data_IF_656781754820
#
_entry.id   IF_656781754820
#
_cell.length_a   1.000
_cell.length_b   1.000
_cell.length_c   1.000
_cell.angle_alpha   90.00
_cell.angle_beta   90.00
_cell.angle_gamma   90.00
#
_symmetry.space_group_name_H-M   'P 1'
#
loop_
_entity.id
_entity.type
_entity.pdbx_description
1 polymer ?
#
# COMPACT_ATOMS: atom_id res chain seq x y z
N UNK A 1 12.61 13.84 -24.66
CA UNK A 1 11.80 13.77 -24.34
C UNK A 1 11.49 12.91 -25.18
N UNK A 2 11.81 11.02 -24.65
CA UNK A 2 11.74 10.12 -25.58
C UNK A 2 9.92 9.76 -25.50
N UNK A 3 9.25 9.43 -26.12
CA UNK A 3 7.87 8.71 -26.01
C UNK A 3 8.49 7.64 -26.35
N UNK A 4 8.27 6.89 -25.00
CA UNK A 4 8.27 5.01 -25.20
C UNK A 4 6.72 5.08 -25.69
N UNK A 5 6.75 4.27 -27.12
CA UNK A 5 5.83 3.59 -27.24
C UNK A 5 4.93 2.87 -25.98
N UNK A 6 4.07 3.05 -25.84
CA UNK A 6 3.47 2.05 -24.84
C UNK A 6 3.44 0.85 -26.00
N UNK A 7 3.71 -0.36 -24.85
CA UNK A 7 3.71 -1.75 -25.65
C UNK A 7 1.92 -2.17 -25.07
N UNK A 8 1.52 -2.53 -26.37
CA UNK A 8 0.15 -2.80 -26.78
C UNK A 8 -0.19 -3.96 -25.98
N UNK A 9 1.11 -4.98 -25.24
CA UNK A 9 1.36 -6.23 -24.64
C UNK A 9 1.26 -5.65 -22.93
N UNK A 10 0.39 -6.73 -22.73
CA UNK A 10 0.06 -6.94 -21.27
C UNK A 10 0.58 -8.27 -20.66
N UNK A 11 1.23 -8.28 -19.68
CA UNK A 11 1.95 -9.32 -18.13
C UNK A 11 0.75 -8.80 -17.54
N UNK A 12 -0.49 -9.82 -17.49
CA UNK A 12 -0.78 -9.58 -16.09
C UNK A 12 -1.01 -10.68 -15.39
N UNK A 13 -0.56 -10.14 -13.88
CA UNK A 13 -0.37 -11.38 -12.68
C UNK A 13 -0.93 -11.27 -12.00
N UNK A 14 -1.71 -12.47 -11.85
CA UNK A 14 -3.21 -12.77 -11.06
C UNK A 14 -2.78 -13.47 -8.91
N UNK A 15 -2.00 -12.72 -8.63
CA UNK A 15 -2.03 -12.39 -6.97
C UNK A 15 -2.90 -13.70 -6.29
N UNK A 16 -2.35 -14.96 -6.08
CA UNK A 16 -3.06 -16.31 -5.14
C UNK A 16 -4.11 -15.62 -4.18
N UNK A 17 -4.32 -14.76 -3.37
CA UNK A 17 -5.07 -14.36 -2.36
C UNK A 17 -6.20 -13.63 -2.59
N UNK A 18 -5.64 -12.91 -4.04
CA UNK A 18 -6.41 -12.29 -4.94
C UNK A 18 -8.09 -13.45 -5.40
N UNK A 19 -7.26 -14.29 -6.03
CA UNK A 19 -8.17 -15.53 -6.37
C UNK A 19 -8.86 -16.16 -4.92
N UNK A 20 -8.34 -16.07 -3.64
CA UNK A 20 -9.47 -16.97 -3.36
C UNK A 20 -10.22 -15.69 -2.23
N UNK A 21 -9.53 -14.47 -2.22
CA UNK A 21 -10.57 -13.81 -1.53
C UNK A 21 -12.09 -13.20 -2.61
N UNK A 22 -11.86 -12.70 -3.65
CA UNK A 22 -12.59 -12.22 -4.70
C UNK A 22 -12.27 -13.14 -6.23
N UNK A 23 -12.62 -14.28 -6.30
CA UNK A 23 -12.51 -14.97 -7.76
C UNK A 23 -13.02 -14.14 -8.80
N UNK A 24 -14.65 -13.37 -8.57
CA UNK A 24 -15.27 -12.68 -9.48
C UNK A 24 -14.88 -11.26 -10.27
N UNK A 25 -14.09 -10.74 -9.29
CA UNK A 25 -13.35 -9.60 -9.81
C UNK A 25 -11.98 -10.00 -10.40
N UNK A 26 -11.88 -10.86 -10.36
CA UNK A 26 -10.38 -11.28 -11.08
C UNK A 26 -10.91 -11.97 -12.19
N UNK A 27 -11.90 -12.91 -12.36
CA UNK A 27 -12.58 -13.19 -13.60
C UNK A 27 -12.89 -11.64 -14.52
N UNK A 28 -13.60 -10.70 -13.93
CA UNK A 28 -14.06 -9.46 -14.40
C UNK A 28 -12.63 -8.68 -15.09
N UNK A 29 -11.95 -8.94 -14.22
CA UNK A 29 -10.29 -7.69 -14.31
C UNK A 29 -9.62 -8.42 -15.61
N UNK A 30 -9.70 -10.14 -15.46
CA UNK A 30 -9.01 -10.86 -16.89
C UNK A 30 -9.79 -10.57 -18.35
N UNK A 31 -11.40 -10.62 -17.78
CA UNK A 31 -12.28 -10.59 -19.64
C UNK A 31 -12.02 -9.55 -20.21
N UNK A 32 -12.10 -8.09 -19.12
CA UNK A 32 -12.01 -6.87 -19.69
C UNK A 32 -10.19 -6.52 -19.78
N UNK A 33 -9.45 -7.10 -19.57
CA UNK A 33 -7.75 -6.76 -20.46
C UNK A 33 -7.39 -7.42 -21.19
N UNK A 34 -8.00 -8.79 -21.36
CA UNK A 34 -7.93 -9.88 -22.40
C UNK A 34 -8.87 -8.85 -23.75
N UNK A 35 -10.04 -8.71 -23.61
CA UNK A 35 -10.85 -7.94 -24.73
C UNK A 35 -10.21 -7.04 -25.51
N UNK A 36 -9.37 -5.88 -24.56
CA UNK A 36 -8.96 -4.81 -24.73
C UNK A 36 -7.60 -4.70 -25.53
N UNK A 37 -6.87 -5.72 -24.90
CA UNK A 37 -5.22 -5.91 -25.21
C UNK A 37 -4.15 -7.10 -25.53
N UNK A 38 -3.58 -7.05 -26.12
CA UNK A 38 -2.82 -8.92 -26.37
C UNK A 38 -2.48 -8.78 -24.62
N UNK A 39 -3.33 -9.83 -24.27
CA UNK A 39 -2.62 -10.08 -22.76
C UNK A 39 -2.32 -11.27 -22.73
N UNK A 40 -0.76 -11.66 -21.98
CA UNK A 40 -0.29 -12.78 -21.11
C UNK A 40 -0.81 -12.97 -20.06
N UNK A 41 -1.72 -13.92 -19.39
CA UNK A 41 -2.01 -13.98 -18.21
C UNK A 41 -1.57 -14.69 -17.44
N UNK A 42 -0.92 -14.63 -15.89
CA UNK A 42 0.08 -15.67 -15.61
C UNK A 42 -0.45 -15.89 -13.75
N UNK A 43 -0.67 -17.04 -13.43
CA UNK A 43 -0.94 -16.93 -12.01
C UNK A 43 -0.41 -17.67 -11.27
N UNK A 44 0.53 -17.28 -10.61
CA UNK A 44 1.56 -17.95 -9.78
C UNK A 44 1.16 -18.23 -8.32
N UNK A 45 1.62 -19.47 -7.97
CA UNK A 45 1.24 -19.85 -6.76
C UNK A 45 1.84 -19.42 -5.20
N UNK A 46 2.76 -18.61 -5.87
CA UNK A 46 3.56 -18.05 -4.09
C UNK A 46 4.44 -16.31 -5.05
N UNK A 47 4.72 -15.53 -3.85
CA UNK A 47 5.41 -15.14 -4.46
C UNK A 47 7.11 -14.81 -4.80
N UNK A 48 8.05 -16.16 -4.83
CA UNK A 48 8.63 -16.65 -5.42
C UNK A 48 8.89 -16.49 -6.69
N UNK A 49 7.10 -17.01 -7.17
CA UNK A 49 6.83 -17.24 -8.64
C UNK A 49 6.56 -16.15 -9.45
N UNK A 50 5.84 -15.69 -8.81
CA UNK A 50 5.36 -13.92 -8.86
C UNK A 50 6.42 -13.00 -9.17
N UNK A 51 7.60 -13.42 -8.15
CA UNK A 51 8.93 -12.51 -9.13
C UNK A 51 9.64 -13.20 -9.85
N UNK A 52 9.35 -14.38 -10.43
CA UNK A 52 9.83 -14.64 -11.55
C UNK A 52 9.43 -14.59 -12.69
N UNK A 53 8.28 -14.42 -12.96
CA UNK A 53 7.17 -14.21 -13.60
C UNK A 53 7.07 -12.50 -13.91
N UNK A 54 7.34 -12.03 -13.36
CA UNK A 54 7.85 -10.42 -13.14
C UNK A 54 9.13 -10.26 -13.84
N UNK A 55 10.15 -10.96 -13.18
CA UNK A 55 11.53 -10.74 -14.07
C UNK A 55 11.46 -10.93 -15.62
N UNK A 56 10.22 -12.22 -15.99
CA UNK A 56 10.42 -12.44 -17.76
C UNK A 56 9.38 -11.96 -18.12
N UNK A 57 9.18 -10.40 -17.85
CA UNK A 57 8.11 -9.54 -18.37
C UNK A 57 8.53 -9.41 -19.94
N UNK A 58 9.76 -8.60 -20.17
CA UNK A 58 10.11 -8.52 -21.39
C UNK A 58 10.12 -7.42 -21.55
N UNK A 59 9.47 -6.80 -22.85
CA UNK A 59 8.92 -5.69 -23.35
C UNK A 59 7.60 -5.32 -22.75
N UNK A 60 6.53 -6.52 -22.52
CA UNK A 60 5.17 -6.31 -21.85
C UNK A 60 5.19 -5.21 -20.67
N UNK A 61 4.02 -4.60 -20.67
CA UNK A 61 3.48 -3.94 -19.42
C UNK A 61 2.95 -5.09 -18.42
N UNK A 62 3.29 -4.37 -16.65
CA UNK A 62 3.02 -5.70 -15.66
C UNK A 62 1.69 -5.27 -15.58
N UNK A 63 0.89 -6.06 -15.33
CA UNK A 63 -0.48 -5.47 -14.51
C UNK A 63 -0.08 -6.26 -13.23
N UNK A 64 -1.06 -5.76 -12.28
CA UNK A 64 -0.44 -6.75 -10.76
C UNK A 64 -2.59 -6.67 -10.75
N UNK A 65 -2.73 -7.90 -10.96
CA UNK A 65 -4.19 -8.07 -10.02
C UNK A 65 -4.19 -8.37 -8.62
N UNK A 66 -4.45 -8.07 -7.26
CA UNK A 66 -4.29 -8.03 -6.59
C UNK A 66 -4.31 -7.24 -5.08
N UNK A 67 -4.56 -7.10 -4.14
CA UNK A 67 -4.10 -6.29 -2.93
C UNK A 67 -3.05 -5.00 -2.78
N UNK A 68 -3.25 -4.24 -1.68
CA UNK A 68 -1.88 -2.94 -1.90
C UNK A 68 -0.67 -4.51 -1.71
N UNK A 69 -0.48 -5.40 -1.06
CA UNK A 69 0.44 -6.59 -0.85
C UNK A 69 1.16 -6.43 -2.02
N UNK A 70 0.29 -6.80 -2.89
CA UNK A 70 1.13 -7.81 -4.25
C UNK A 70 1.59 -6.06 -5.04
N UNK A 71 0.87 -4.90 -4.92
CA UNK A 71 1.41 -3.94 -5.59
C UNK A 71 2.79 -3.50 -5.04
N UNK A 72 2.81 -3.67 -3.52
CA UNK A 72 4.27 -3.40 -2.73
C UNK A 72 5.30 -4.16 -3.10
N UNK A 73 4.95 -5.45 -3.42
CA UNK A 73 5.93 -7.12 -3.36
C UNK A 73 6.28 -6.38 -4.80
N UNK A 74 5.61 -6.02 -5.87
CA UNK A 74 6.03 -6.04 -7.62
C UNK A 74 6.95 -4.96 -7.87
N UNK A 75 6.59 -3.36 -6.69
CA UNK A 75 7.93 -2.02 -6.64
C UNK A 75 8.56 -2.77 -6.04
N UNK A 76 8.92 -3.40 -5.08
CA UNK A 76 9.77 -3.66 -4.04
C UNK A 76 10.52 -4.73 -4.83
N UNK A 77 10.51 -5.51 -5.73
CA UNK A 77 11.03 -6.29 -6.18
C UNK A 77 11.96 -5.85 -7.64
N UNK A 78 11.16 -5.00 -8.37
CA UNK A 78 11.86 -3.91 -9.17
C UNK A 78 12.47 -2.92 -9.05
N UNK A 79 12.49 -2.23 -7.76
CA UNK A 79 13.09 -1.16 -7.04
C UNK A 79 14.80 -2.55 -6.39
N UNK A 80 14.57 -4.07 -5.92
CA UNK A 80 16.04 -4.23 -5.52
C UNK A 80 16.63 -4.52 -6.88
N UNK A 81 16.05 -4.69 -8.06
CA UNK A 81 16.50 -5.29 -9.15
C UNK A 81 17.24 -3.78 -10.12
N UNK A 82 17.02 -2.59 -9.34
CA UNK A 82 17.04 -1.51 -10.31
C UNK A 82 16.84 -1.06 -11.45
N UNK A 83 15.35 -2.06 -11.64
CA UNK A 83 14.49 -1.92 -12.61
C UNK A 83 13.20 -1.22 -12.42
N UNK A 84 13.24 -0.35 -11.77
CA UNK A 84 11.52 0.00 -11.16
C UNK A 84 11.77 1.68 -12.11
N UNK A 85 12.76 2.62 -12.35
CA UNK A 85 12.52 3.37 -13.07
C UNK A 85 12.03 3.38 -14.56
N UNK A 86 12.43 1.98 -15.37
CA UNK A 86 12.04 2.07 -16.64
C UNK A 86 10.71 1.07 -16.99
N UNK A 87 10.13 1.16 -15.79
CA UNK A 87 8.53 0.03 -15.53
C UNK A 87 7.54 0.92 -15.19
N UNK A 88 6.62 0.64 -16.46
CA UNK A 88 5.62 1.34 -16.22
C UNK A 88 4.57 -0.04 -15.45
N UNK A 89 3.89 0.18 -13.96
CA UNK A 89 3.28 -1.03 -13.13
C UNK A 89 1.55 -0.48 -14.41
N UNK A 90 1.13 -1.25 -13.85
CA UNK A 90 -0.06 -1.20 -14.00
C UNK A 90 -1.11 -1.94 -12.69
N UNK A 91 -2.27 -1.59 -12.12
CA UNK A 91 -3.00 -2.28 -10.98
C UNK A 91 -4.67 -2.64 -11.24
N UNK A 92 -4.81 -3.63 -10.73
CA UNK A 92 -6.61 -3.85 -11.09
C UNK A 92 -6.56 -4.23 -9.42
N UNK A 93 -6.67 -3.14 -8.64
CA UNK A 93 -7.12 -3.88 -7.14
C UNK A 93 -8.24 -4.65 -6.74
N UNK A 94 -8.30 -6.00 -6.13
CA UNK A 94 -8.92 -7.07 -5.91
C UNK A 94 -8.22 -7.46 -4.25
N UNK A 95 -9.11 -8.01 -3.38
CA UNK A 95 -9.13 -8.12 -2.29
C UNK A 95 -9.02 -7.12 -1.11
N UNK A 96 -9.03 -7.45 -0.11
CA UNK A 96 -9.07 -6.29 1.47
C UNK A 96 -8.98 -5.62 1.57
N UNK A 97 -7.43 -5.40 1.25
CA UNK A 97 -6.67 -3.83 1.45
C UNK A 97 -6.13 -3.28 0.38
N UNK A 98 -6.95 -2.10 0.22
CA UNK A 98 -6.50 -1.17 -1.44
C UNK A 98 -6.93 0.15 -0.63
N UNK A 99 -6.24 0.43 0.22
CA UNK A 99 -5.88 2.01 0.75
C UNK A 99 -4.73 2.14 0.29
N UNK A 100 -3.57 1.57 -0.14
CA UNK A 100 -2.79 2.06 -1.04
C UNK A 100 -2.81 2.09 -2.50
N UNK A 101 -3.91 1.55 -3.04
CA UNK A 101 -3.90 1.45 -4.35
C UNK A 101 -4.72 2.96 -5.03
N UNK A 102 -6.04 3.01 -3.45
CA UNK A 102 -6.88 4.24 -3.31
C UNK A 102 -5.73 5.58 -3.47
N UNK A 103 -5.19 5.63 -2.46
CA UNK A 103 -3.99 6.79 -2.41
C UNK A 103 -3.50 7.36 -3.56
N UNK A 104 -2.71 6.05 -4.51
CA UNK A 104 -2.19 6.26 -5.73
C UNK A 104 -3.07 7.00 -6.77
N UNK A 105 -4.40 7.05 -6.63
CA UNK A 105 -5.51 7.72 -7.42
C UNK A 105 -6.00 6.16 -8.62
N UNK A 106 -5.58 4.61 -7.97
CA UNK A 106 -6.01 3.70 -8.83
C UNK A 106 -7.33 3.35 -8.25
N UNK A 107 -8.34 3.13 -9.72
CA UNK A 107 -9.87 2.80 -9.44
C UNK A 107 -9.95 1.48 -8.48
N UNK A 108 -10.34 1.12 -7.14
CA UNK A 108 -11.06 0.14 -6.39
C UNK A 108 -11.86 -0.61 -7.64
N UNK A 109 -12.50 -0.40 -7.93
CA UNK A 109 -13.42 -1.30 -8.94
C UNK A 109 -13.11 -1.78 -10.21
N UNK A 110 -13.21 -3.20 -10.30
CA UNK A 110 -12.25 -4.31 -10.98
C UNK A 110 -12.67 -3.58 -12.58
N UNK A 111 -14.04 -3.57 -13.21
CA UNK A 111 -13.94 -2.83 -14.51
C UNK A 111 -13.16 -1.38 -14.76
N UNK A 112 -13.65 -0.24 -13.43
CA UNK A 112 -12.77 0.73 -13.72
C UNK A 112 -11.24 0.97 -14.09
N UNK A 113 -11.09 -0.13 -12.57
CA UNK A 113 -9.67 -0.06 -13.02
C UNK A 113 -9.16 -1.21 -14.36
N UNK A 114 -9.16 -1.99 -14.81
CA UNK A 114 -9.30 -3.02 -16.27
C UNK A 114 -9.67 -1.42 -17.29
N UNK A 115 -10.18 -0.98 -17.18
CA UNK A 115 -10.45 -0.03 -18.24
C UNK A 115 -9.01 1.65 -18.06
N UNK A 116 -8.80 1.65 -16.90
CA UNK A 116 -7.85 3.08 -16.47
C UNK A 116 -6.41 1.99 -16.77
N UNK A 117 -6.10 0.49 -16.65
CA UNK A 117 -4.94 -0.13 -17.40
C UNK A 117 -4.94 0.21 -18.56
N UNK A 118 -6.38 -0.30 -19.79
CA UNK A 118 -6.24 -0.16 -20.87
C UNK A 118 -5.97 1.47 -21.60
N UNK A 119 -7.15 2.07 -20.88
CA UNK A 119 -7.02 3.59 -21.50
C UNK A 119 -6.09 4.50 -20.79
N UNK A 120 -5.75 4.37 -19.95
CA UNK A 120 -4.99 5.59 -18.44
C UNK A 120 -3.60 6.13 -19.38
N UNK A 121 -3.38 7.11 -18.55
CA UNK A 121 -2.04 7.93 -18.68
C UNK A 121 -1.22 7.23 -17.41
N UNK A 122 0.37 7.27 -18.09
CA UNK A 122 1.35 7.02 -16.95
C UNK A 122 1.31 8.66 -16.07
N UNK A 123 1.27 8.34 -14.98
CA UNK A 123 1.83 9.53 -13.82
C UNK A 123 3.44 8.95 -13.28
N UNK A 124 4.24 9.82 -13.32
CA UNK A 124 5.41 9.16 -12.27
C UNK A 124 5.39 9.69 -11.07
N UNK A 125 5.40 8.53 -9.88
CA UNK A 125 5.25 8.51 -8.55
C UNK A 125 6.39 8.52 -7.89
N UNK A 126 6.28 9.01 -6.42
CA UNK A 126 7.48 9.21 -5.40
C UNK A 126 7.29 8.11 -4.69
N UNK A 127 8.82 7.64 -3.89
CA UNK A 127 8.69 6.82 -3.47
C UNK A 127 9.59 6.62 -1.95
N UNK A 128 8.88 6.77 -0.89
CA UNK A 128 10.22 6.36 0.26
C UNK A 128 11.06 5.17 -0.11
N UNK A 129 12.32 5.65 0.53
CA UNK A 129 13.25 4.62 0.83
C UNK A 129 13.98 4.36 2.09
N UNK A 130 14.37 3.47 2.77
CA UNK A 130 14.85 3.58 3.91
C UNK A 130 16.30 2.85 3.81
N UNK A 131 17.13 3.64 4.80
CA UNK A 131 17.94 2.96 5.11
C UNK A 131 18.56 1.40 5.26
N UNK A 132 17.99 0.04 4.89
CA UNK A 132 17.96 -0.80 4.41
C UNK A 132 17.46 -1.15 3.09
N UNK A 133 17.41 -0.40 2.45
CA UNK A 133 16.22 -0.61 1.05
C UNK A 133 14.98 -1.28 0.99
N UNK A 134 14.29 -0.75 2.16
CA UNK A 134 12.96 -0.49 2.04
C UNK A 134 11.91 0.18 1.80
N UNK A 135 10.85 -0.09 0.71
CA UNK A 135 10.15 0.62 0.24
C UNK A 135 8.96 1.18 0.66
N UNK A 136 8.32 2.56 0.45
CA UNK A 136 7.08 3.20 0.93
C UNK A 136 6.34 3.38 -0.38
N UNK A 137 5.26 2.88 -0.52
CA UNK A 137 4.25 3.86 -1.70
C UNK A 137 3.54 4.93 -1.16
N UNK A 138 2.73 4.37 -0.13
CA UNK A 138 1.58 5.45 0.53
C UNK A 138 1.62 6.45 1.48
N UNK A 139 1.82 5.38 2.87
CA UNK A 139 2.17 6.11 4.18
C UNK A 139 2.82 4.82 5.41
N UNK A 140 4.09 5.79 5.76
CA UNK A 140 4.73 5.11 7.21
C UNK A 140 3.99 5.90 8.39
N UNK A 141 3.54 5.04 9.40
CA UNK A 141 2.65 5.17 10.57
C UNK A 141 3.63 4.72 11.54
N UNK A 142 4.23 5.26 12.72
CA UNK A 142 4.71 5.33 13.98
C UNK A 142 3.30 5.99 14.89
N UNK A 143 3.21 5.16 15.97
CA UNK A 143 3.19 3.63 15.95
C UNK A 143 2.55 3.02 15.08
N UNK A 144 2.83 1.67 14.75
CA UNK A 144 1.97 0.57 14.03
C UNK A 144 0.27 0.90 14.37
N UNK A 145 -0.30 1.51 13.79
CA UNK A 145 -2.24 0.86 14.20
C UNK A 145 -2.13 -0.33 14.07
N UNK A 146 -2.96 -0.53 15.53
CA UNK A 146 -3.23 -2.08 15.12
C UNK A 146 -4.13 -2.17 13.83
N UNK A 147 -3.51 -3.44 13.33
CA UNK A 147 -4.61 -3.68 12.34
C UNK A 147 -5.72 -4.14 12.72
N UNK A 148 -6.85 -3.52 12.35
CA UNK A 148 -8.53 -4.38 12.65
C UNK A 148 -8.36 -5.40 12.02
N UNK A 149 -8.59 -6.11 13.05
CA UNK A 149 -8.59 -7.85 12.48
C UNK A 149 -9.72 -7.56 11.49
N UNK A 150 -9.33 -7.73 10.38
CA UNK A 150 -10.55 -8.34 9.20
C UNK A 150 -10.76 -9.48 9.80
N UNK A 151 -12.04 -9.58 10.55
CA UNK A 151 -12.61 -10.91 10.75
C UNK A 151 -12.96 -10.93 9.62
N UNK A 152 -12.38 -12.12 9.18
CA UNK A 152 -12.90 -13.01 8.02
C UNK A 152 -13.86 -13.93 8.69
N UNK A 153 -15.81 -13.02 8.55
CA UNK A 153 -16.42 -13.57 8.63
C UNK A 153 -16.25 -15.06 7.74
N UNK A 154 -16.21 -16.50 8.37
CA UNK A 154 -16.03 -17.41 7.95
C UNK A 154 -17.74 -17.49 6.89
N UNK A 155 -17.81 -17.30 5.75
CA UNK A 155 -18.55 -17.69 4.66
C UNK A 155 -19.59 -19.10 5.72
N UNK A 156 -20.60 -19.35 5.73
CA UNK A 156 -21.10 -20.49 6.27
C UNK A 156 -20.97 -21.18 5.14
N UNK A 157 -20.28 -22.81 5.41
CA UNK A 157 -20.52 -23.59 4.84
C UNK A 157 -21.76 -23.86 4.27
N UNK A 158 -22.28 -24.25 3.13
CA UNK A 158 -23.66 -24.16 2.50
C UNK A 158 -23.96 -26.09 2.96
N UNK A 159 -25.04 -25.57 3.95
CA UNK A 159 -25.66 -26.44 4.97
C UNK A 159 -27.25 -26.65 4.77
N UNK A 160 -28.31 -27.25 4.81
CA UNK A 160 -29.56 -26.80 4.65
C UNK A 160 -30.76 -26.99 5.75
N UNK A 161 -29.87 -26.09 6.90
CA UNK A 161 -31.00 -26.28 8.21
C UNK A 161 -30.99 -24.50 8.57
N UNK A 162 -31.41 -23.99 7.58
CA UNK A 162 -32.17 -22.43 7.17
C UNK A 162 -32.99 -21.93 8.52
N UNK A 163 -33.86 -22.64 9.46
CA UNK A 163 -34.29 -22.30 10.17
C UNK A 163 -34.45 -21.47 11.98
N UNK A 164 -33.30 -22.19 12.41
CA UNK A 164 -32.76 -21.86 13.80
C UNK A 164 -31.75 -20.97 13.88
N UNK A 165 -31.46 -20.37 12.82
CA UNK A 165 -30.16 -19.12 13.06
C UNK A 165 -30.62 -17.70 13.47
N UNK A 166 -31.45 -17.28 13.04
CA UNK A 166 -32.27 -16.38 13.68
C UNK A 166 -32.66 -15.66 15.81
N UNK A 167 -32.63 -17.25 15.80
CA UNK A 167 -33.10 -17.17 17.47
C UNK A 167 -31.30 -17.07 18.45
N UNK A 168 -30.39 -17.60 17.99
CA UNK A 168 -29.21 -17.43 18.14
C UNK A 168 -28.41 -16.04 18.01
N UNK A 169 -28.57 -15.57 17.61
CA UNK A 169 -27.95 -13.91 16.64
C UNK A 169 -28.38 -13.05 18.27
N UNK A 170 -29.62 -13.24 18.98
CA UNK A 170 -29.85 -11.82 19.89
C UNK A 170 -29.58 -12.64 21.70
N UNK A 171 -28.26 -13.70 21.63
CA UNK A 171 -27.97 -13.69 22.70
C UNK A 171 -26.73 -13.99 22.86
N UNK A 172 -25.73 -13.55 22.01
CA UNK A 172 -24.21 -13.08 21.76
C UNK A 172 -24.23 -11.44 21.39
N UNK A 173 -24.24 -10.91 22.46
CA UNK A 173 -24.04 -9.42 22.48
C UNK A 173 -22.51 -9.65 22.18
N UNK A 174 -21.91 -9.53 21.39
CA UNK A 174 -20.54 -9.27 20.81
C UNK A 174 -19.85 -8.33 21.65
N UNK A 175 -18.86 -8.68 22.45
CA UNK A 175 -18.16 -7.84 23.40
C UNK A 175 -17.93 -6.57 22.12
N UNK A 176 -18.41 -5.69 21.98
CA UNK A 176 -17.71 -4.57 21.49
C UNK A 176 -15.63 -4.42 21.91
N UNK A 177 -15.37 -4.62 20.80
CA UNK A 177 -13.67 -4.52 20.68
C UNK A 177 -13.51 -3.41 21.36
N UNK A 178 -12.17 -3.91 22.66
CA UNK A 178 -12.21 -3.10 23.70
C UNK A 178 -11.56 -1.99 22.99
N UNK A 179 -11.28 -0.61 22.92
CA UNK A 179 -10.85 0.42 23.04
C UNK A 179 -9.42 -0.29 22.85
N UNK A 180 -8.66 -0.05 21.58
CA UNK A 180 -7.08 -0.47 21.66
C UNK A 180 -6.74 0.72 22.95
N UNK A 181 -6.18 -0.06 23.89
CA UNK A 181 -5.15 0.84 25.24
C UNK A 181 -4.42 1.34 24.32
N UNK A 182 -4.51 2.76 24.20
CA UNK A 182 -3.01 3.57 23.97
C UNK A 182 -1.71 3.19 24.19
N UNK A 183 -0.99 2.40 24.08
CA UNK A 183 0.56 2.25 24.36
C UNK A 183 0.79 3.50 25.00
N UNK A 184 2.06 3.26 25.72
CA UNK A 184 2.82 4.28 26.14
C UNK A 184 2.94 5.06 25.17
N UNK A 185 3.44 6.43 25.75
CA UNK A 185 3.19 7.47 24.86
C UNK A 185 4.92 7.29 24.28
N UNK A 186 4.78 7.19 23.04
CA UNK A 186 6.47 7.08 22.32
C UNK A 186 7.15 8.43 22.81
N UNK A 187 8.05 8.46 23.49
CA UNK A 187 9.14 9.36 22.78
C UNK A 187 10.50 8.96 21.96
N UNK A 188 10.02 10.35 20.95
CA UNK A 188 11.12 10.03 19.80
C UNK A 188 11.24 11.30 19.17
N UNK A 189 12.50 11.25 18.55
CA UNK A 189 13.05 12.66 17.85
C UNK A 189 12.79 12.64 16.32
N UNK A 190 12.23 13.38 15.83
CA UNK A 190 11.82 13.58 14.54
C UNK A 190 12.79 14.64 13.91
N UNK A 191 13.58 14.35 12.83
CA UNK A 191 14.24 15.01 12.36
C UNK A 191 14.26 15.26 10.69
N UNK A 192 13.57 16.32 9.62
CA UNK A 192 13.41 16.52 8.41
C UNK A 192 14.59 17.42 8.05
N UNK A 193 14.83 17.05 7.01
CA UNK A 193 16.13 17.48 6.62
C UNK A 193 17.81 18.01 7.42
N UNK A 194 17.63 17.41 8.60
CA UNK A 194 18.73 17.50 9.78
C UNK A 194 18.06 18.46 11.16
N UNK A 195 17.07 19.37 10.45
CA UNK A 195 15.86 20.01 11.43
C UNK A 195 15.42 19.21 12.21
N UNK A 196 15.18 19.36 13.91
CA UNK A 196 14.72 18.56 14.45
C UNK A 196 13.16 19.48 14.51
N UNK A 197 12.43 18.67 14.16
CA UNK A 197 11.07 18.74 14.70
C UNK A 197 10.39 18.53 15.54
N UNK A 198 10.28 17.56 16.03
CA UNK A 198 10.26 17.21 17.20
C UNK A 198 11.46 16.68 18.28
N UNK A 199 11.61 16.79 19.38
CA UNK A 199 12.40 16.03 20.29
C UNK A 199 12.06 15.19 21.42
N UNK A 200 12.77 14.53 22.17
CA UNK A 200 12.55 13.18 23.05
C UNK A 200 11.72 14.07 24.14
N UNK A 201 12.06 14.70 24.21
CA UNK A 201 11.18 14.97 25.71
C UNK A 201 9.51 15.50 25.16
N UNK A 202 9.43 15.85 24.12
CA UNK A 202 7.71 15.90 23.59
C UNK A 202 7.37 14.57 23.32
N UNK A 203 6.67 13.77 24.07
CA UNK A 203 6.03 12.64 23.69
C UNK A 203 4.88 12.28 23.03
N UNK A 204 5.14 11.64 21.94
CA UNK A 204 4.39 11.55 20.75
C UNK A 204 2.94 10.41 20.78
N UNK A 205 1.88 10.99 20.29
CA UNK A 205 0.80 9.72 19.82
C UNK A 205 0.82 9.80 18.67
N UNK A 206 1.40 10.18 17.77
CA UNK A 206 1.80 9.62 16.22
C UNK A 206 2.42 10.15 15.49
N UNK A 207 3.33 10.06 14.01
CA UNK A 207 4.15 10.17 13.57
C UNK A 207 3.61 9.25 11.83
N UNK A 208 3.11 10.24 10.98
CA UNK A 208 3.02 9.89 9.67
C UNK A 208 3.36 10.49 8.74
N UNK A 209 4.11 9.66 7.73
CA UNK A 209 5.23 10.18 6.42
C UNK A 209 4.59 9.46 5.60
N UNK A 210 4.17 10.49 4.26
CA UNK A 210 3.43 10.26 3.56
C UNK A 210 4.69 10.59 1.77
N UNK A 211 5.03 9.81 1.00
CA UNK A 211 5.60 10.21 -0.10
C UNK A 211 4.37 11.09 -1.04
N UNK A 212 4.92 11.70 -2.27
CA UNK A 212 4.36 12.26 -2.80
C UNK A 212 4.20 14.10 -2.53
N UNK A 213 4.19 14.86 -1.69
CA UNK A 213 4.12 16.01 -1.79
C UNK A 213 4.58 17.03 -2.54
N UNK A 214 4.20 17.85 -2.81
CA UNK A 214 4.87 18.93 -3.71
C UNK A 214 6.44 19.32 -3.41
N UNK A 215 6.51 19.25 -4.83
CA UNK A 215 7.51 19.19 -5.10
C UNK A 215 8.69 18.04 -4.81
N UNK A 216 8.08 16.80 -5.03
CA UNK A 216 8.76 15.79 -4.65
C UNK A 216 9.42 15.47 -2.88
N UNK A 217 8.60 16.50 -1.77
CA UNK A 217 9.26 16.32 -0.48
C UNK A 217 8.45 15.10 0.03
N UNK A 218 8.57 14.45 1.19
CA UNK A 218 7.79 14.06 2.08
C UNK A 218 6.97 14.79 3.16
N UNK A 219 5.82 14.44 2.95
CA UNK A 219 4.85 15.31 3.82
C UNK A 219 5.32 14.46 5.19
N UNK A 220 5.15 15.31 6.62
CA UNK A 220 5.57 14.93 7.39
C UNK A 220 4.43 15.42 8.42
N UNK A 221 3.51 14.60 9.38
CA UNK A 221 2.55 14.97 10.14
C UNK A 221 3.05 14.46 11.77
N UNK A 222 3.53 14.99 12.61
CA UNK A 222 3.54 15.09 14.16
C UNK A 222 2.69 14.96 14.85
N UNK A 223 2.12 14.05 15.61
CA UNK A 223 0.81 14.21 17.01
C UNK A 223 1.60 14.71 18.13
N UNK A 224 1.80 15.50 18.68
CA UNK A 224 1.94 15.24 20.24
C UNK A 224 1.17 14.85 20.93
N UNK A 225 1.26 14.40 22.23
CA UNK A 225 0.41 13.60 23.08
C UNK A 225 0.07 15.21 23.85
N UNK A 226 -1.19 15.56 23.79
CA UNK A 226 -1.72 16.40 24.84
C UNK A 226 -2.95 16.07 26.16
N UNK A 227 -2.54 16.45 26.98
CA UNK A 227 -3.31 16.06 27.70
C UNK A 227 -4.98 17.27 28.06
N UNK A 228 -5.49 17.02 27.84
CA UNK A 228 -6.97 17.64 27.97
C UNK A 228 -7.10 18.76 26.70
N UNK A 229 -6.69 18.89 26.21
CA UNK A 229 -7.04 19.75 24.41
C UNK A 229 -6.29 19.10 23.32
N UNK A 230 -7.02 18.87 22.12
CA UNK A 230 -6.67 18.72 20.95
C UNK A 230 -5.32 19.31 20.91
N UNK A 231 -3.96 18.70 20.70
CA UNK A 231 -2.64 19.45 20.39
C UNK A 231 -2.87 19.04 18.86
N UNK A 232 -2.81 20.57 18.51
CA UNK A 232 -2.54 20.75 16.86
C UNK A 232 -1.06 20.04 16.66
N UNK A 233 -1.26 19.27 15.38
CA UNK A 233 -0.44 18.45 14.58
C UNK A 233 1.00 19.51 14.25
N UNK A 234 2.10 18.72 14.18
CA UNK A 234 3.21 19.61 13.74
C UNK A 234 3.36 18.76 12.56
N UNK A 235 3.86 19.79 11.38
CA UNK A 235 3.45 19.22 9.76
C UNK A 235 4.77 19.99 9.44
N UNK A 236 5.73 19.24 8.64
CA UNK A 236 6.77 19.33 7.92
C UNK A 236 7.02 18.85 6.65
N UNK A 237 7.70 19.02 5.89
CA UNK A 237 8.02 18.40 4.32
C UNK A 237 9.42 18.89 4.26
N UNK A 238 10.42 17.35 3.50
CA UNK A 238 11.31 17.45 3.17
C UNK A 238 11.91 16.28 2.31
N UNK A 239 12.99 16.42 2.06
CA UNK A 239 13.91 14.70 1.29
C UNK A 239 13.86 13.83 2.00
N UNK A 240 14.28 14.16 3.61
CA UNK A 240 14.56 12.88 4.31
C UNK A 240 14.32 13.41 5.57
N UNK A 241 13.17 11.94 6.21
CA UNK A 241 12.64 12.17 7.52
C UNK A 241 13.67 10.97 8.31
N UNK A 242 14.34 11.24 9.29
CA UNK A 242 14.82 10.46 10.57
C UNK A 242 14.35 10.55 11.70
N UNK A 243 13.56 9.21 12.18
CA UNK A 243 12.69 8.87 13.84
C UNK A 243 14.11 8.02 14.47
N UNK A 244 14.26 8.69 15.35
CA UNK A 244 15.14 8.08 16.10
C UNK A 244 14.56 7.90 17.99
N UNK A 245 14.88 7.19 18.90
CA UNK A 245 14.34 7.12 20.16
C UNK A 245 14.67 5.31 20.77
N UNK A 246 13.80 5.47 21.87
CA UNK A 246 13.40 4.10 22.28
C UNK A 246 13.06 3.09 21.48
N UNK A 247 13.36 1.38 21.77
CA UNK A 247 12.83 0.49 20.32
C UNK A 247 11.56 0.65 19.62
N UNK A 248 11.30 1.16 18.65
CA UNK A 248 9.77 1.37 17.90
C UNK A 248 9.60 0.25 16.74
N UNK A 249 8.29 0.59 16.73
CA UNK A 249 7.42 -0.24 15.48
C UNK A 249 6.92 0.54 14.55
N UNK A 250 7.29 0.17 13.75
CA UNK A 250 6.61 1.21 12.35
C UNK A 250 5.43 0.33 11.23
N UNK A 251 4.52 0.75 10.58
CA UNK A 251 3.83 -0.06 9.61
C UNK A 251 4.56 1.13 8.63
N UNK A 252 4.96 0.39 7.45
CA UNK A 252 4.93 0.92 6.34
C UNK A 252 4.05 0.04 5.08
N UNK A 253 3.01 0.83 4.45
CA UNK A 253 1.80 0.37 3.90
C UNK A 253 1.40 -0.58 4.69
N UNK A 254 1.35 -1.82 4.11
CA UNK A 254 0.90 -3.05 4.80
C UNK A 254 1.75 -3.72 5.35
N UNK A 255 2.67 -3.55 5.45
CA UNK A 255 3.99 -4.23 6.36
C UNK A 255 3.76 -3.73 7.97
N UNK A 256 4.31 -3.97 9.19
CA UNK A 256 5.08 -3.85 10.22
C UNK A 256 6.32 -4.21 10.43
N UNK A 257 7.34 -3.12 10.72
CA UNK A 257 8.92 -3.55 10.52
C UNK A 257 9.49 -2.71 12.15
N UNK A 258 10.46 -3.13 12.40
CA UNK A 258 10.85 -3.08 13.80
C UNK A 258 11.20 -4.61 14.97
N UNK A 259 11.26 -4.02 15.53
CA UNK A 259 12.08 -3.11 16.25
C UNK A 259 13.36 -2.26 16.04
N UNK A 260 13.35 -0.76 15.74
CA UNK A 260 14.10 -0.35 15.68
C UNK A 260 14.63 1.39 16.26
N UNK A 261 15.68 1.63 16.58
CA UNK A 261 16.21 2.76 17.36
C UNK A 261 16.73 4.35 16.66
N UNK A 262 16.33 4.27 15.45
CA UNK A 262 16.96 5.23 14.66
C UNK A 262 16.71 4.34 12.71
N UNK A 263 15.76 5.45 12.25
CA UNK A 263 15.50 5.07 10.95
C UNK A 263 15.47 6.26 10.39
N UNK A 264 16.02 5.96 8.97
CA UNK A 264 15.72 7.18 7.87
C UNK A 264 15.33 6.86 6.73
N UNK A 265 14.24 7.44 6.42
CA UNK A 265 13.82 7.65 4.68
C UNK A 265 13.76 8.76 4.04
N UNK A 266 14.61 8.66 2.75
CA UNK A 266 14.43 9.40 1.40
C UNK A 266 13.59 9.06 0.60
N UNK A 267 13.01 10.76 0.35
CA UNK A 267 12.35 10.69 -1.03
C UNK A 267 13.10 10.04 -2.59
N UNK A 268 12.61 9.41 -3.12
CA UNK A 268 12.88 8.89 -4.53
C UNK A 268 12.00 10.06 -5.14
N UNK A 269 11.88 11.37 -5.78
CA UNK A 269 11.10 11.80 -6.64
C UNK A 269 10.71 11.16 -8.12
N UNK A 270 9.61 10.84 -8.48
CA UNK A 270 9.05 10.34 -9.72
C UNK A 270 9.94 8.64 -9.93
N UNK A 271 10.24 8.19 -8.98
CA UNK A 271 10.52 6.95 -9.03
C UNK A 271 10.02 6.04 -9.94
N UNK A 272 9.67 5.70 -9.90
CA UNK A 272 8.24 4.76 -10.70
C UNK A 272 7.04 5.55 -11.11
N UNK A 273 6.76 4.37 -12.84
CA UNK A 273 5.66 5.07 -13.43
C UNK A 273 4.78 3.76 -13.11
N UNK A 274 2.92 4.35 -13.04
CA UNK A 274 1.90 3.91 -12.41
C UNK A 274 0.81 4.46 -13.65
N UNK A 275 -0.04 3.27 -14.09
CA UNK A 275 -0.90 3.60 -14.80
C UNK A 275 -2.28 4.14 -13.95
N UNK A 276 -2.49 5.26 -14.42
CA UNK A 276 -3.72 6.22 -13.79
C UNK A 276 -4.96 6.41 -14.73
N UNK A 277 -5.95 6.65 -14.21
CA UNK A 277 -7.05 7.21 -15.01
C UNK A 277 -6.70 8.51 -15.64
N UNK A 278 -6.82 9.01 -16.75
CA UNK A 278 -6.73 10.59 -17.30
C UNK A 278 -7.62 11.07 -16.59
N UNK A 279 -6.84 12.51 -16.63
CA UNK A 279 -8.02 13.33 -15.80
C UNK A 279 -9.03 13.78 -16.89
N UNK A 280 -10.33 13.46 -16.92
CA UNK A 280 -11.14 13.64 -17.42
C UNK A 280 -11.74 15.22 -17.73
#
# INVERSE_FOLDING_TARGET
MATFARSDQLLVIIDPAARETDGESVRIAKDVLSAGAAAKVCMPDGPEEFARVLSRRGSRRPVVVGDDGALVRAVTFLHRRRELADCVLAMVPVGGALGVAHALGVPTGAVAAARAVLDGVERRMDLLVDDSDGVVLGALRIPPLAAVAQVQVPLPAKGWLRPYQHLVRSLSARPAPAPAVPGPPARLRVEVDGETVVDLDQPVEGISVTPGGPDGLAEVEVRPLSVGAEATPVRAAGRTVTVAGADFRYRADVGVAGPVRRRTWRVVEGAWGLTVPGAG
#
